data_IF_386055513711
#
_entry.id   IF_386055513711
#
_cell.length_a   1.000
_cell.length_b   1.000
_cell.length_c   1.000
_cell.angle_alpha   90.00
_cell.angle_beta   90.00
_cell.angle_gamma   90.00
#
_symmetry.space_group_name_H-M   'P 1'
#
loop_
_entity.id
_entity.type
_entity.pdbx_description
1 polymer ?
#
# COMPACT_ATOMS: atom_id res chain seq x y z
N UNK A 1 4.06 2.79 6.22
CA UNK A 1 2.83 2.20 5.65
C UNK A 1 1.68 1.72 6.62
N UNK A 2 2.30 0.58 7.57
CA UNK A 2 1.25 -0.06 8.85
C UNK A 2 1.17 0.76 9.83
N UNK A 3 2.10 1.83 9.74
CA UNK A 3 1.73 1.92 11.47
C UNK A 3 0.73 3.25 11.10
N UNK A 4 0.81 3.82 10.01
CA UNK A 4 -0.46 4.91 9.27
C UNK A 4 -1.67 4.31 9.23
N UNK A 5 -1.69 2.91 8.37
CA UNK A 5 -2.75 2.37 8.07
C UNK A 5 -3.42 1.94 9.61
N UNK A 6 -2.95 1.17 10.83
CA UNK A 6 -3.26 0.87 12.28
C UNK A 6 -3.52 2.64 12.85
N UNK A 7 -3.02 3.53 12.79
CA UNK A 7 -3.41 4.86 13.58
C UNK A 7 -4.49 5.04 12.89
N UNK A 8 -5.23 5.03 11.55
CA UNK A 8 -6.18 5.09 10.93
C UNK A 8 -7.67 4.17 11.68
N UNK A 9 -7.12 2.91 11.38
CA UNK A 9 -7.85 1.87 12.17
C UNK A 9 -8.32 1.56 13.15
N UNK A 10 -7.40 2.66 13.98
CA UNK A 10 -7.49 2.32 15.64
C UNK A 10 -8.90 3.56 16.03
N UNK A 11 -9.26 4.42 15.29
CA UNK A 11 -10.33 5.60 15.42
C UNK A 11 -11.07 5.27 15.44
N UNK A 12 -12.18 5.53 17.03
CA UNK A 12 -13.35 4.48 17.18
C UNK A 12 -14.72 5.38 16.74
N UNK A 13 -14.18 5.53 15.41
CA UNK A 13 -15.81 6.11 14.77
C UNK A 13 -15.57 5.41 13.54
N UNK A 14 -14.64 4.45 13.40
CA UNK A 14 -14.59 3.65 11.67
C UNK A 14 -14.27 2.50 12.01
N UNK A 15 -14.74 1.43 11.42
CA UNK A 15 -14.62 -0.07 11.38
C UNK A 15 -13.83 -0.66 10.26
N UNK A 16 -12.92 -1.53 10.24
CA UNK A 16 -12.40 -2.19 9.52
C UNK A 16 -13.10 -3.19 8.57
N UNK A 17 -13.71 -3.34 7.64
CA UNK A 17 -14.06 -4.66 6.97
C UNK A 17 -13.61 -5.53 6.29
N UNK A 18 -12.32 -5.00 5.52
CA UNK A 18 -11.87 -6.20 4.85
C UNK A 18 -10.10 -5.63 4.69
N UNK A 19 -9.14 -6.31 4.40
CA UNK A 19 -7.70 -6.23 4.61
C UNK A 19 -7.39 -6.96 2.78
N UNK A 20 -6.59 -6.31 2.36
CA UNK A 20 -6.07 -6.44 1.12
C UNK A 20 -4.40 -6.15 1.20
N UNK A 21 -3.50 -7.11 1.81
CA UNK A 21 -2.23 -6.90 1.87
C UNK A 21 -1.12 -7.62 0.44
N UNK A 22 -1.23 -6.71 -0.56
CA UNK A 22 -0.43 -6.76 -1.88
C UNK A 22 0.92 -6.28 -1.73
N UNK A 23 1.40 -5.68 -0.26
CA UNK A 23 2.85 -5.48 0.03
C UNK A 23 3.32 -6.87 0.12
N UNK A 24 2.75 -7.73 0.79
CA UNK A 24 3.17 -9.04 1.53
C UNK A 24 2.51 -9.91 0.41
N UNK A 25 1.97 -9.85 -0.32
CA UNK A 25 1.53 -11.21 -1.15
C UNK A 25 0.90 -9.95 -2.71
N UNK A 26 2.19 -9.44 -3.45
CA UNK A 26 2.41 -8.82 -4.50
C UNK A 26 1.35 -9.14 -5.60
N UNK A 27 0.45 -8.43 -6.56
CA UNK A 27 -0.01 -9.09 -7.69
C UNK A 27 1.58 -10.13 -8.47
N UNK A 28 0.69 -10.57 -9.42
CA UNK A 28 1.66 -11.32 -9.92
C UNK A 28 2.60 -9.85 -11.40
N UNK A 29 1.84 -9.04 -12.14
CA UNK A 29 2.48 -8.07 -12.90
C UNK A 29 3.49 -7.02 -11.70
N UNK A 30 3.80 -7.07 -10.53
CA UNK A 30 4.82 -6.50 -9.30
C UNK A 30 3.85 -5.12 -8.37
N UNK A 31 2.17 -5.10 -8.92
CA UNK A 31 1.56 -4.18 -7.79
C UNK A 31 1.72 -4.65 -6.47
N UNK A 32 2.20 -3.73 -5.94
CA UNK A 32 1.94 -3.68 -4.42
C UNK A 32 1.06 -2.25 -3.95
N UNK A 33 0.67 -2.11 -2.87
CA UNK A 33 -0.11 -1.40 -2.20
C UNK A 33 -0.77 -2.34 -0.92
N UNK A 34 -1.15 -1.76 -0.33
CA UNK A 34 -1.87 -2.36 1.49
C UNK A 34 -3.36 -1.54 1.35
N UNK A 35 -4.53 -2.37 0.93
CA UNK A 35 -5.55 -1.73 0.72
C UNK A 35 -6.27 -2.05 1.94
N UNK A 36 -7.21 -1.14 2.91
CA UNK A 36 -8.20 -1.27 3.91
C UNK A 36 -9.33 -0.94 3.45
N UNK A 37 -10.46 -1.81 3.43
CA UNK A 37 -12.36 -1.27 3.46
C UNK A 37 -12.82 -0.47 4.83
N UNK A 38 -12.42 0.23 5.08
CA UNK A 38 -13.52 0.30 6.29
C UNK A 38 -14.92 0.88 5.99
N UNK A 39 -15.82 0.74 7.05
CA UNK A 39 -16.78 1.27 7.18
C UNK A 39 -16.58 2.88 7.96
N UNK A 40 -17.18 3.99 7.59
CA UNK A 40 -17.17 5.15 8.09
C UNK A 40 -18.64 5.86 7.54
N UNK A 41 -18.89 6.45 8.94
CA UNK A 41 -20.26 6.91 9.32
C UNK A 41 -20.06 8.25 8.69
N UNK A 42 -21.65 8.75 7.57
CA UNK A 42 -21.86 9.59 7.37
C UNK A 42 -23.04 9.99 7.64
N UNK A 43 -23.44 11.01 8.12
CA UNK A 43 -24.43 11.66 8.63
C UNK A 43 -25.27 12.37 7.89
N UNK A 44 -26.52 11.74 7.91
CA UNK A 44 -27.20 12.44 6.82
C UNK A 44 -28.75 13.16 7.48
N UNK A 45 -29.88 13.51 7.53
CA UNK A 45 -30.77 14.34 7.96
C UNK A 45 -31.38 12.80 9.20
N UNK A 46 -31.35 11.55 8.22
CA UNK A 46 -31.75 10.22 8.68
C UNK A 46 -31.02 9.75 9.34
N UNK A 47 -29.91 10.44 9.80
CA UNK A 47 -28.53 9.65 11.00
C UNK A 47 -27.70 9.39 10.09
N UNK A 48 -26.80 8.60 10.72
CA UNK A 48 -25.46 7.61 10.65
C UNK A 48 -25.37 6.80 9.77
N UNK A 49 -24.90 7.12 8.58
CA UNK A 49 -24.94 5.74 7.63
C UNK A 49 -23.66 5.53 7.31
N UNK A 50 -23.22 3.86 7.98
CA UNK A 50 -21.64 3.40 7.78
C UNK A 50 -21.44 3.02 6.10
N UNK A 51 -21.26 3.85 5.52
CA UNK A 51 -20.50 3.66 4.14
C UNK A 51 -19.07 3.15 4.00
N UNK A 52 -18.77 2.29 2.89
CA UNK A 52 -18.09 1.63 2.46
C UNK A 52 -17.13 2.26 1.79
N UNK A 53 -15.41 2.36 2.54
CA UNK A 53 -14.59 3.42 2.04
C UNK A 53 -13.18 2.56 1.79
N UNK A 54 -12.58 2.39 0.25
CA UNK A 54 -11.44 1.81 0.14
C UNK A 54 -10.35 2.83 0.55
N UNK A 55 -9.27 3.01 1.15
CA UNK A 55 -8.20 3.64 1.33
C UNK A 55 -7.05 2.83 1.40
N UNK A 56 -6.13 3.21 0.14
CA UNK A 56 -4.62 2.53 -0.25
C UNK A 56 -3.70 3.16 0.06
N UNK A 57 -2.76 2.68 1.17
CA UNK A 57 -1.65 2.79 1.83
C UNK A 57 -0.27 2.45 0.69
N UNK A 58 -0.05 3.46 0.14
CA UNK A 58 1.56 3.24 -0.59
C UNK A 58 2.82 3.86 -0.06
N UNK A 59 3.63 3.73 -0.33
CA UNK A 59 5.08 4.33 -0.27
C UNK A 59 4.94 5.11 -1.51
N UNK A 60 6.11 6.64 -2.08
CA UNK A 60 6.05 7.22 -2.61
C UNK A 60 6.83 6.26 -3.83
N UNK A 61 7.85 4.90 -3.96
CA UNK A 61 7.93 4.37 -5.37
C UNK A 61 6.66 3.24 -5.44
N UNK A 62 6.01 2.93 -4.85
CA UNK A 62 4.73 1.96 -5.04
C UNK A 62 3.73 2.55 -5.60
N UNK A 63 3.45 4.45 -5.65
CA UNK A 63 2.66 5.10 -6.20
C UNK A 63 2.99 5.31 -7.86
N UNK A 64 3.99 6.11 -7.84
CA UNK A 64 5.09 6.18 -8.57
C UNK A 64 4.94 4.92 -9.23
N UNK A 65 4.66 3.98 -9.44
CA UNK A 65 4.99 2.37 -10.61
C UNK A 65 3.60 1.89 -10.60
N UNK A 66 2.93 2.29 -9.42
CA UNK A 66 1.39 1.63 -9.67
C UNK A 66 0.47 2.73 -10.73
N UNK A 67 1.13 3.90 -11.01
CA UNK A 67 0.30 5.31 -11.81
C UNK A 67 0.69 4.71 -12.84
N UNK A 68 2.71 4.68 -13.44
CA UNK A 68 2.93 4.10 -14.74
C UNK A 68 2.67 2.70 -15.20
N UNK A 69 2.02 2.02 -14.66
CA UNK A 69 1.55 0.56 -15.01
C UNK A 69 0.06 0.90 -14.82
N UNK A 70 -0.75 1.58 -14.84
CA UNK A 70 -2.00 2.35 -14.67
C UNK A 70 -2.21 2.49 -16.03
N UNK A 71 -1.13 3.52 -16.24
CA UNK A 71 -1.25 4.46 -17.83
C UNK A 71 -0.75 3.75 -18.70
N UNK A 72 0.18 2.29 -19.20
CA UNK A 72 0.28 1.64 -19.80
C UNK A 72 -0.75 0.63 -20.04
N UNK A 73 -1.18 0.26 -19.28
CA UNK A 73 -2.58 -0.94 -19.22
C UNK A 73 -3.88 -0.46 -19.60
N UNK A 74 -4.07 1.14 -19.39
CA UNK A 74 -5.32 1.46 -20.06
C UNK A 74 -5.10 3.23 -20.86
N UNK A 75 -4.39 3.63 -20.80
CA UNK A 75 -3.70 5.16 -21.70
C UNK A 75 -3.15 4.70 -22.86
N UNK A 76 -2.68 3.53 -23.63
CA UNK A 76 -1.67 3.32 -24.57
C UNK A 76 -2.40 2.48 -26.05
N UNK A 77 -2.11 3.43 -27.19
CA UNK A 77 -2.63 2.28 -27.91
C UNK A 77 -1.14 1.68 -28.90
N UNK A 78 -0.26 1.11 -28.01
CA UNK A 78 0.78 0.44 -28.04
C UNK A 78 0.36 -0.73 -28.87
N UNK A 79 1.60 -1.34 -29.95
CA UNK A 79 1.50 -2.84 -30.34
C UNK A 79 1.93 -4.12 -29.12
N UNK A 80 1.24 -4.60 -29.26
CA UNK A 80 1.49 -6.02 -28.45
C UNK A 80 2.30 -6.44 -27.61
N UNK A 81 3.47 -6.21 -29.00
CA UNK A 81 4.91 -6.72 -28.83
C UNK A 81 5.49 -5.72 -27.52
N UNK A 82 5.74 -4.57 -27.69
CA UNK A 82 5.71 -3.39 -27.08
C UNK A 82 5.30 -3.39 -25.96
N UNK A 83 3.78 -3.24 -25.53
CA UNK A 83 3.23 -3.74 -24.69
C UNK A 83 3.71 -4.93 -23.56
N UNK A 84 4.14 -5.82 -23.78
CA UNK A 84 4.65 -7.27 -23.18
C UNK A 84 6.10 -6.85 -22.95
N UNK A 85 6.76 -6.31 -23.73
CA UNK A 85 8.02 -5.82 -23.29
C UNK A 85 8.08 -5.00 -22.06
N UNK A 86 7.13 -3.82 -21.95
CA UNK A 86 7.28 -3.33 -21.28
C UNK A 86 6.35 -3.05 -19.69
N UNK A 87 5.75 -4.03 -20.19
CA UNK A 87 5.03 -4.94 -18.72
C UNK A 87 5.87 -5.81 -18.06
N UNK A 88 7.01 -6.50 -18.95
CA UNK A 88 8.28 -7.04 -18.04
C UNK A 88 8.99 -6.24 -17.45
N UNK A 89 9.29 -5.10 -17.97
CA UNK A 89 9.93 -4.05 -17.43
C UNK A 89 9.92 -3.50 -15.92
N UNK A 90 8.34 -2.95 -16.04
CA UNK A 90 7.83 -2.61 -14.87
C UNK A 90 7.72 -3.56 -14.15
N UNK A 91 7.69 -4.98 -14.12
CA UNK A 91 7.79 -5.71 -13.41
C UNK A 91 9.03 -5.87 -12.64
N UNK A 92 10.09 -5.84 -13.00
CA UNK A 92 11.74 -5.71 -12.76
C UNK A 92 11.73 -4.38 -12.42
N UNK A 93 11.21 -3.95 -12.63
CA UNK A 93 11.45 -2.01 -11.61
C UNK A 93 10.31 -2.76 -10.61
N UNK A 94 9.23 -3.04 -10.10
CA UNK A 94 9.10 -3.18 -9.25
C UNK A 94 9.64 -3.74 -8.21
N UNK A 95 10.55 -5.34 -8.19
CA UNK A 95 11.74 -5.79 -7.66
C UNK A 95 12.35 -4.69 -7.39
N UNK A 96 13.07 -3.88 -7.98
CA UNK A 96 14.26 -3.43 -7.95
C UNK A 96 13.88 -2.20 -6.65
N UNK A 97 12.89 -1.19 -6.89
CA UNK A 97 11.91 -0.54 -6.18
C UNK A 97 11.93 -1.42 -4.99
N UNK A 98 11.44 -1.81 -4.36
CA UNK A 98 11.21 -2.62 -3.55
C UNK A 98 12.60 -2.98 -2.85
N UNK A 99 13.16 -3.61 -3.47
CA UNK A 99 14.47 -3.76 -2.42
C UNK A 99 15.12 -2.26 -2.15
N UNK A 100 15.38 -0.99 -3.28
CA UNK A 100 16.29 -0.17 -2.88
C UNK A 100 15.14 0.52 -1.55
N UNK A 101 14.23 0.54 -1.28
CA UNK A 101 12.73 0.48 -0.21
C UNK A 101 13.31 -0.14 0.85
N UNK A 102 13.72 -1.40 0.95
CA UNK A 102 13.87 -1.88 2.10
C UNK A 102 15.61 -1.31 2.54
N UNK A 103 16.54 -1.35 1.60
CA UNK A 103 17.42 -0.67 1.89
C UNK A 103 17.43 0.94 3.23
N UNK A 104 16.99 1.53 1.99
CA UNK A 104 16.65 2.80 2.91
C UNK A 104 15.84 3.22 4.11
N UNK A 105 15.13 2.01 4.25
CA UNK A 105 14.05 1.92 5.32
C UNK A 105 14.84 0.91 6.77
N UNK A 106 16.15 0.22 6.20
CA UNK A 106 16.69 0.12 7.39
C UNK A 106 17.74 1.39 7.55
N UNK A 107 18.02 1.51 6.81
CA UNK A 107 19.19 3.35 7.43
C UNK A 107 18.21 4.21 8.16
N UNK A 108 16.92 4.52 7.51
CA UNK A 108 16.06 4.93 8.57
C UNK A 108 15.86 4.62 9.87
N UNK A 109 15.86 3.15 9.92
CA UNK A 109 15.54 2.48 11.04
C UNK A 109 16.85 2.76 11.91
N UNK A 110 18.05 2.70 11.50
CA UNK A 110 19.63 2.67 12.47
C UNK A 110 19.57 4.08 12.45
N UNK A 111 19.18 5.38 11.92
CA UNK A 111 19.35 6.58 12.45
C UNK A 111 17.96 6.89 13.43
N UNK A 112 16.94 6.57 13.54
CA UNK A 112 16.13 7.15 14.37
C UNK A 112 15.51 6.03 15.32
N UNK A 113 15.79 4.84 15.38
CA UNK A 113 15.92 3.62 16.83
C UNK A 113 14.24 3.12 16.38
N UNK A 114 14.29 3.03 15.42
CA UNK A 114 12.46 2.64 15.08
C UNK A 114 11.93 0.99 15.58
N UNK A 115 11.75 1.02 16.16
CA UNK A 115 11.41 -0.27 16.59
C UNK A 115 11.12 -1.70 15.75
N UNK A 116 11.69 -2.46 15.58
CA UNK A 116 11.41 -3.73 14.09
C UNK A 116 10.03 -4.05 13.96
N UNK A 117 9.38 -4.63 13.15
CA UNK A 117 7.85 -5.47 12.85
C UNK A 117 8.37 -6.54 13.12
N UNK A 118 8.03 -7.46 15.05
CA UNK A 118 8.75 -8.39 15.95
C UNK A 118 8.95 -7.98 16.87
N UNK A 119 9.40 -7.20 17.43
CA UNK A 119 9.41 -7.10 18.85
C UNK A 119 8.70 -6.32 19.75
N UNK A 120 7.57 -7.20 20.25
CA UNK A 120 6.74 -6.52 21.30
C UNK A 120 7.30 -6.10 22.35
N UNK A 121 6.75 -4.78 22.37
CA UNK A 121 7.53 -4.12 24.16
C UNK A 121 7.40 -4.86 24.93
N UNK A 122 9.11 -5.08 25.63
CA UNK A 122 9.40 -5.65 26.61
C UNK A 122 8.67 -4.68 27.72
N UNK A 123 8.07 -5.13 28.34
CA UNK A 123 7.43 -4.69 29.64
C UNK A 123 8.62 -4.57 30.64
N UNK A 124 9.28 -4.02 30.93
CA UNK A 124 10.08 -3.57 32.29
C UNK A 124 9.39 -3.67 33.19
N UNK A 125 9.55 -4.86 34.21
CA UNK A 125 9.44 -5.12 35.49
C UNK A 125 9.84 -3.62 36.57
#
# INVERSE_FOLDING_TARGET
>A
VYSVSNYLSSQSDIQVLRVKDYIKNPKQNGYRSLHVIHAVPVFLSSGAHYTPVEVQFRTIAMDYWASLEHALRYKTDLPDNKLAEHSQTLLDCARSLQNIEVQMQNIHRDINGAPQVGEAPKTSD
#
